data_IF_824740742373
#
_entry.id   IF_824740742373
#
_cell.length_a   1.000
_cell.length_b   1.000
_cell.length_c   1.000
_cell.angle_alpha   90.00
_cell.angle_beta   90.00
_cell.angle_gamma   90.00
#
_symmetry.space_group_name_H-M   'P 1'
#
loop_
_entity.id
_entity.type
_entity.pdbx_description
1 polymer ?
#
# COMPACT_ATOMS: atom_id res chain seq x y z
N UNK A 1 -21.91 3.51 -2.41
CA UNK A 1 -20.77 3.26 -2.22
C UNK A 1 -20.15 4.23 -1.56
N UNK A 2 -19.54 3.54 -0.15
CA UNK A 2 -18.73 4.50 0.81
C UNK A 2 -17.78 3.39 1.66
N UNK A 3 -16.92 3.09 0.20
CA UNK A 3 -15.90 2.13 0.68
C UNK A 3 -14.41 3.06 0.83
N UNK A 4 -14.48 4.39 0.06
CA UNK A 4 -13.45 4.92 -0.15
C UNK A 4 -13.17 5.57 1.14
N UNK A 5 -14.47 6.32 1.76
CA UNK A 5 -15.03 7.37 2.72
C UNK A 5 -14.56 6.31 4.26
N UNK A 6 -15.25 5.38 4.36
CA UNK A 6 -15.02 4.16 5.11
C UNK A 6 -13.39 3.69 5.75
N UNK A 7 -12.55 3.80 4.62
CA UNK A 7 -11.19 3.14 4.51
C UNK A 7 -10.49 4.41 5.26
N UNK A 8 -10.47 5.51 4.42
CA UNK A 8 -10.15 6.70 4.96
C UNK A 8 -10.49 6.96 6.36
N UNK A 9 -11.71 7.16 7.10
CA UNK A 9 -11.75 7.22 7.87
C UNK A 9 -11.39 6.27 9.01
N UNK A 10 -10.52 5.30 8.94
CA UNK A 10 -9.46 4.59 9.79
C UNK A 10 -10.16 3.17 9.49
N UNK A 11 -10.90 2.36 8.55
CA UNK A 11 -11.16 1.30 8.51
C UNK A 11 -10.77 0.09 7.79
N UNK A 12 -9.50 -0.07 8.07
CA UNK A 12 -8.37 -1.13 7.43
C UNK A 12 -7.58 -1.49 8.82
N UNK A 13 -7.08 -2.76 8.47
CA UNK A 13 -6.01 -3.67 9.69
C UNK A 13 -5.52 -4.40 9.16
N UNK A 14 -4.68 -5.20 9.32
CA UNK A 14 -3.69 -6.19 8.81
C UNK A 14 -4.63 -8.44 9.61
N UNK A 15 -4.79 -8.65 9.08
CA UNK A 15 -5.16 -9.77 8.76
C UNK A 15 -3.60 -10.86 8.59
N UNK A 16 -3.06 -11.44 9.79
CA UNK A 16 -2.15 -12.34 9.39
C UNK A 16 -2.21 -13.97 9.73
N UNK A 17 -1.54 -14.59 8.39
CA UNK A 17 -2.02 -15.79 7.86
C UNK A 17 -0.36 -16.57 8.48
N UNK A 18 -0.38 -17.63 8.68
CA UNK A 18 0.72 -18.48 9.45
C UNK A 18 0.96 -19.71 9.10
N UNK A 19 1.48 -20.29 8.72
CA UNK A 19 1.80 -21.95 7.88
C UNK A 19 2.83 -22.50 8.75
N UNK A 20 3.41 -24.08 8.73
CA UNK A 20 4.27 -24.48 9.61
C UNK A 20 5.41 -24.28 8.99
N UNK A 21 5.90 -23.69 7.83
CA UNK A 21 7.06 -22.95 7.21
C UNK A 21 7.20 -21.19 7.50
N UNK A 22 6.17 -20.65 7.23
CA UNK A 22 6.32 -19.74 7.92
C UNK A 22 5.74 -19.22 8.93
N UNK A 23 6.16 -19.72 10.29
CA UNK A 23 5.66 -19.98 11.35
C UNK A 23 5.52 -18.96 12.63
N UNK A 24 5.62 -17.92 12.59
CA UNK A 24 5.57 -16.47 13.13
C UNK A 24 7.15 -17.04 14.01
N UNK A 25 7.74 -18.32 14.48
CA UNK A 25 8.71 -18.36 15.33
C UNK A 25 9.94 -18.57 14.53
N UNK A 26 11.00 -17.59 14.99
CA UNK A 26 12.60 -17.71 14.41
C UNK A 26 13.25 -18.73 15.14
N UNK A 27 12.63 -19.49 16.09
CA UNK A 27 13.12 -20.77 17.01
C UNK A 27 12.84 -21.93 16.41
N UNK A 28 11.88 -21.74 15.66
CA UNK A 28 11.37 -23.04 15.02
C UNK A 28 12.21 -24.53 15.20
N UNK A 29 11.64 -25.35 15.54
CA UNK A 29 12.69 -26.39 15.65
C UNK A 29 12.44 -27.75 14.01
N UNK A 30 10.88 -27.19 13.92
CA UNK A 30 10.60 -27.75 12.13
C UNK A 30 11.72 -27.48 11.87
N UNK A 31 12.87 -28.84 10.77
CA UNK A 31 14.03 -28.13 9.84
C UNK A 31 13.54 -27.61 8.43
N UNK A 32 12.11 -27.70 8.79
CA UNK A 32 11.45 -26.86 6.90
C UNK A 32 10.76 -25.54 7.25
N UNK A 33 10.96 -25.09 8.77
CA UNK A 33 10.76 -24.09 8.89
C UNK A 33 11.31 -22.60 8.34
N UNK A 34 11.25 -21.51 7.86
CA UNK A 34 11.80 -20.37 7.17
C UNK A 34 12.77 -20.20 8.12
N UNK A 35 11.66 -20.02 9.69
CA UNK A 35 12.19 -18.74 10.67
C UNK A 35 12.91 -17.78 10.54
N UNK A 36 12.14 -16.71 9.25
CA UNK A 36 12.02 -15.21 9.50
C UNK A 36 11.82 -14.63 10.09
N UNK A 37 12.11 -13.13 10.32
CA UNK A 37 11.89 -12.36 11.99
C UNK A 37 10.64 -12.77 12.79
N UNK A 38 9.96 -12.75 13.52
CA UNK A 38 8.59 -13.28 14.03
C UNK A 38 8.58 -12.18 15.24
N UNK A 39 6.76 -12.28 16.10
CA UNK A 39 6.84 -11.50 17.10
C UNK A 39 7.21 -9.64 17.03
N UNK A 40 7.87 -9.46 17.98
CA UNK A 40 8.07 -8.17 18.14
C UNK A 40 8.88 -7.61 16.96
N UNK A 41 9.31 -8.83 16.04
CA UNK A 41 10.22 -8.11 14.88
C UNK A 41 9.68 -8.06 13.28
N UNK A 42 8.55 -8.46 13.58
CA UNK A 42 7.07 -8.49 11.88
C UNK A 42 6.31 -7.67 12.53
N UNK A 43 6.80 -6.49 12.05
CA UNK A 43 5.47 -5.19 12.09
C UNK A 43 4.90 -4.73 10.82
N UNK A 44 3.56 -4.81 10.83
CA UNK A 44 2.50 -4.02 10.11
C UNK A 44 2.74 -3.02 10.05
N UNK A 45 2.65 -2.77 8.47
CA UNK A 45 2.83 -0.86 8.32
C UNK A 45 2.08 -0.47 7.24
N UNK A 46 0.81 -0.24 7.38
CA UNK A 46 -0.21 0.55 7.10
C UNK A 46 0.02 2.00 6.33
N UNK A 47 0.43 2.41 5.17
CA UNK A 47 0.38 3.49 4.44
C UNK A 47 -0.77 4.36 4.00
N UNK A 48 -1.07 5.35 4.85
CA UNK A 48 -2.34 6.28 3.80
C UNK A 48 -1.85 7.49 3.84
N UNK A 49 -2.21 8.46 2.26
CA UNK A 49 -2.20 9.64 2.55
C UNK A 49 -3.35 10.32 2.99
N UNK A 50 -3.41 11.22 3.71
CA UNK A 50 -4.40 12.19 4.89
C UNK A 50 -3.99 13.40 4.59
N UNK A 51 -5.10 14.56 3.77
CA UNK A 51 -5.59 15.87 4.48
C UNK A 51 -5.74 16.38 5.54
N UNK A 52 -4.99 17.00 6.46
CA UNK A 52 -5.83 17.69 7.39
C UNK A 52 -6.35 19.18 7.20
N UNK A 53 -7.27 20.16 7.52
CA UNK A 53 -7.50 20.79 7.90
C UNK A 53 -6.85 21.70 8.95
N UNK A 54 -6.77 23.29 8.68
CA UNK A 54 -5.87 23.62 9.66
C UNK A 54 -6.27 23.76 11.24
N UNK A 55 -7.14 23.03 11.37
CA UNK A 55 -7.05 22.24 12.83
C UNK A 55 -7.35 21.32 13.55
N UNK A 56 -6.97 20.68 12.48
CA UNK A 56 -6.39 19.20 13.01
C UNK A 56 -6.89 18.29 12.34
N UNK A 57 -8.48 18.64 11.48
CA UNK A 57 -9.01 17.83 11.67
C UNK A 57 -9.19 16.30 10.05
N UNK A 58 -9.10 15.34 9.90
CA UNK A 58 -8.62 14.99 8.65
C UNK A 58 -10.15 15.48 7.80
N UNK A 59 -9.61 15.98 6.30
CA UNK A 59 -10.28 16.11 5.13
C UNK A 59 -10.73 14.97 4.28
N UNK A 60 -12.01 15.18 3.72
CA UNK A 60 -12.38 13.96 3.10
C UNK A 60 -13.56 15.24 2.03
N UNK A 61 -12.99 15.85 1.38
CA UNK A 61 -14.22 17.02 0.26
C UNK A 61 -12.65 17.83 -0.35
N UNK A 62 -13.07 16.94 -1.59
CA UNK A 62 -11.92 17.25 -3.08
C UNK A 62 -12.74 18.20 -4.15
N UNK A 63 -13.71 18.77 -4.26
CA UNK A 63 -14.01 19.42 -5.26
C UNK A 63 -13.95 20.88 -5.20
N UNK A 64 -12.88 22.02 -4.45
CA UNK A 64 -12.74 22.85 -4.47
C UNK A 64 -10.99 22.39 -4.34
N UNK A 65 -10.75 22.54 -5.59
CA UNK A 65 -8.35 22.92 -5.17
C UNK A 65 -8.82 24.15 -5.81
N UNK A 66 -8.41 24.82 -4.37
CA UNK A 66 -7.89 26.41 -4.34
C UNK A 66 -8.58 27.38 -4.99
N UNK A 67 -9.64 27.74 -3.76
CA UNK A 67 -10.02 28.98 -4.26
C UNK A 67 -11.72 29.71 -4.51
N UNK A 68 -12.42 30.33 -4.28
CA UNK A 68 -13.93 30.64 -4.13
C UNK A 68 -14.77 29.55 -3.81
N UNK A 69 -16.02 30.08 -2.92
CA UNK A 69 -16.93 30.13 -2.32
C UNK A 69 -17.90 28.57 -2.49
N UNK A 70 -18.61 28.85 -1.22
CA UNK A 70 -19.44 27.72 -0.98
C UNK A 70 -20.55 27.69 -1.99
N UNK A 71 -21.17 26.57 -2.25
CA UNK A 71 -22.11 25.83 -3.07
C UNK A 71 -23.29 27.00 -2.70
N UNK A 72 -23.93 27.82 -3.84
CA UNK A 72 -25.29 28.91 -3.44
C UNK A 72 -26.33 28.17 -2.87
N UNK A 73 -26.74 26.31 -3.38
CA UNK A 73 -27.91 26.22 -2.69
C UNK A 73 -27.52 25.00 -1.30
N UNK A 74 -27.67 25.65 -0.21
CA UNK A 74 -27.99 24.79 0.64
C UNK A 74 -28.88 23.63 0.92
N UNK A 75 -28.31 22.26 0.56
CA UNK A 75 -28.99 21.29 0.92
C UNK A 75 -29.90 21.18 2.40
N UNK A 76 -30.75 20.96 2.53
CA UNK A 76 -31.18 20.89 4.24
C UNK A 76 -30.31 19.57 4.59
N UNK A 77 -29.21 19.98 5.93
CA UNK A 77 -28.79 19.76 6.64
C UNK A 77 -29.13 18.13 6.87
N UNK A 78 -27.86 17.41 7.31
CA UNK A 78 -28.12 15.60 7.73
C UNK A 78 -28.63 15.89 9.27
N UNK A 79 -29.65 15.08 10.16
CA UNK A 79 -29.63 14.95 11.18
C UNK A 79 -28.53 14.49 12.06
N UNK A 80 -27.67 15.44 12.69
CA UNK A 80 -26.63 15.04 13.46
C UNK A 80 -26.92 13.86 14.49
N UNK A 81 -26.42 12.62 14.19
CA UNK A 81 -27.04 11.61 15.02
C UNK A 81 -25.56 11.59 16.14
N UNK A 82 -24.69 12.77 16.47
CA UNK A 82 -23.36 13.06 16.94
C UNK A 82 -22.17 11.76 16.97
N UNK A 83 -20.81 11.07 17.32
CA UNK A 83 -20.48 10.20 16.87
C UNK A 83 -20.54 9.67 18.58
N UNK A 84 -19.44 8.41 18.62
CA UNK A 84 -19.84 7.28 20.02
C UNK A 84 -19.44 8.03 21.05
N UNK A 85 -19.00 9.45 21.34
CA UNK A 85 -18.70 10.29 22.55
C UNK A 85 -19.67 11.37 22.78
N UNK A 86 -20.12 11.45 21.82
CA UNK A 86 -21.85 12.41 22.20
C UNK A 86 -20.88 14.06 21.77
N UNK A 87 -20.20 13.90 21.02
CA UNK A 87 -19.90 14.96 20.31
C UNK A 87 -21.01 15.34 18.35
N UNK A 88 -21.20 16.70 19.05
CA UNK A 88 -22.08 17.00 17.47
C UNK A 88 -21.36 16.83 16.63
N UNK A 89 -21.60 16.33 15.63
CA UNK A 89 -20.76 16.02 14.02
C UNK A 89 -21.02 17.55 13.24
N UNK A 90 -20.33 18.57 13.64
CA UNK A 90 -20.03 19.64 13.24
C UNK A 90 -19.67 19.56 12.12
N UNK A 91 -20.07 19.05 11.03
CA UNK A 91 -19.68 19.23 9.55
C UNK A 91 -20.19 20.72 8.48
N UNK A 92 -19.63 21.31 8.06
CA UNK A 92 -20.25 22.07 6.69
C UNK A 92 -20.43 21.71 6.20
N UNK A 93 -22.09 22.67 6.02
CA UNK A 93 -23.17 22.44 5.03
C UNK A 93 -22.61 22.31 3.27
N UNK A 94 -21.32 22.02 3.42
CA UNK A 94 -20.94 22.76 1.89
C UNK A 94 -20.25 21.41 1.27
N UNK A 95 -20.80 19.90 1.68
CA UNK A 95 -19.53 19.29 1.36
C UNK A 95 -20.53 18.48 -0.04
N UNK A 96 -19.31 18.71 -0.98
CA UNK A 96 -18.90 17.95 -2.09
C UNK A 96 -18.22 16.44 -1.52
N UNK A 97 -19.59 15.87 -0.91
CA UNK A 97 -19.02 14.72 -0.02
C UNK A 97 -18.13 13.30 -1.29
N UNK A 98 -17.59 13.40 -2.42
CA UNK A 98 -17.52 12.73 -3.32
C UNK A 98 -16.78 12.79 -4.36
N UNK A 99 -15.75 12.65 -4.24
CA UNK A 99 -14.84 12.99 -5.70
C UNK A 99 -14.93 11.87 -6.53
N UNK A 100 -15.09 12.04 -8.10
CA UNK A 100 -15.67 10.95 -8.80
C UNK A 100 -14.30 10.42 -9.30
N UNK A 101 -13.05 11.18 -8.68
CA UNK A 101 -11.75 11.43 -9.35
C UNK A 101 -10.92 10.39 -8.09
N UNK A 102 -9.39 9.87 -8.40
CA UNK A 102 -8.42 10.13 -7.33
C UNK A 102 -8.59 11.15 -6.59
N UNK A 103 -7.71 10.66 -5.06
CA UNK A 103 -8.21 11.55 -4.05
C UNK A 103 -6.46 11.55 -3.44
N UNK A 104 -5.60 12.48 -3.52
CA UNK A 104 -4.11 12.52 -2.81
C UNK A 104 -3.86 13.45 -1.41
N UNK A 105 -3.39 12.85 -0.40
CA UNK A 105 -2.93 13.48 0.45
C UNK A 105 -1.95 14.53 0.37
N UNK A 106 -1.50 15.54 1.97
CA UNK A 106 -0.30 16.14 1.68
C UNK A 106 0.57 15.45 2.46
N UNK A 107 0.08 14.63 3.43
CA UNK A 107 0.60 13.91 4.73
C UNK A 107 0.61 12.31 4.35
N UNK A 108 2.02 11.78 4.02
CA UNK A 108 1.95 10.38 4.19
C UNK A 108 2.18 9.80 6.04
N UNK A 109 0.91 8.56 6.16
CA UNK A 109 0.66 8.44 7.67
C UNK A 109 1.14 7.40 7.35
N UNK A 110 2.38 6.26 8.47
CA UNK A 110 2.36 5.13 8.88
C UNK A 110 1.55 3.99 10.36
N UNK A 111 0.21 3.49 9.92
CA UNK A 111 -0.36 3.19 11.27
C UNK A 111 -1.11 4.63 11.65
N UNK A 112 -1.06 5.41 10.87
CA UNK A 112 -2.28 6.73 11.32
C UNK A 112 -1.27 7.62 11.93
N UNK A 113 -0.29 7.98 12.17
CA UNK A 113 1.14 8.51 12.52
C UNK A 113 1.83 9.32 11.27
N UNK A 114 1.56 10.74 11.45
CA UNK A 114 2.43 11.62 10.18
C UNK A 114 3.54 11.45 10.43
N UNK A 115 4.60 10.57 9.39
CA UNK A 115 5.97 10.21 9.17
C UNK A 115 6.78 9.95 10.35
N UNK A 116 6.23 9.02 10.95
CA UNK A 116 6.54 8.45 12.06
C UNK A 116 8.28 8.18 12.11
N UNK A 117 8.73 8.18 13.70
CA UNK A 117 10.20 6.87 13.53
C UNK A 117 9.88 5.85 14.30
N UNK A 118 10.59 4.65 14.50
CA UNK A 118 11.06 3.36 14.73
C UNK A 118 12.19 3.36 15.28
N UNK A 119 12.52 3.35 16.43
CA UNK A 119 14.26 2.64 17.00
C UNK A 119 13.52 1.25 17.48
N UNK A 120 15.02 0.54 17.02
CA UNK A 120 15.19 -0.55 16.19
C UNK A 120 16.31 -1.37 17.07
N UNK A 121 16.38 -2.28 17.49
CA UNK A 121 17.41 -2.94 17.62
C UNK A 121 18.55 -3.22 16.41
N UNK A 122 19.49 -3.85 16.38
CA UNK A 122 20.63 -4.14 15.07
C UNK A 122 20.65 -5.22 15.19
N UNK A 123 19.48 -6.00 14.46
CA UNK A 123 19.41 -7.36 13.72
C UNK A 123 18.07 -7.15 12.74
N UNK A 124 17.80 -8.41 12.63
CA UNK A 124 16.94 -8.15 11.23
C UNK A 124 15.76 -8.50 11.68
N UNK A 125 14.54 -7.36 10.81
CA UNK A 125 13.02 -7.37 11.06
C UNK A 125 12.70 -7.35 9.60
N UNK A 126 11.12 -7.69 10.00
CA UNK A 126 10.34 -8.46 8.98
C UNK A 126 9.14 -7.19 8.84
N UNK A 127 8.89 -6.84 8.06
CA UNK A 127 8.14 -5.24 7.79
C UNK A 127 6.90 -5.85 6.87
N UNK A 128 5.38 -5.72 6.96
CA UNK A 128 4.46 -6.11 6.38
C UNK A 128 3.92 -3.98 5.57
N UNK A 129 4.41 -4.10 4.83
CA UNK A 129 4.08 -3.02 4.29
C UNK A 129 2.31 -3.20 3.39
N UNK A 130 1.60 -2.19 3.76
CA UNK A 130 0.59 -2.47 3.08
C UNK A 130 -0.36 -0.57 2.61
N UNK A 131 -0.46 -0.57 1.11
CA UNK A 131 -0.92 0.35 0.58
C UNK A 131 -2.38 0.89 1.34
N UNK A 132 -3.10 1.77 2.30
CA UNK A 132 -4.42 1.57 2.03
C UNK A 132 -5.15 2.32 1.55
N UNK A 133 -4.17 2.87 0.66
CA UNK A 133 -5.45 3.84 0.03
C UNK A 133 -5.07 5.68 0.47
N UNK A 134 -6.47 5.89 -0.44
CA UNK A 134 -7.29 5.64 -1.42
C UNK A 134 -6.51 5.60 -2.85
N UNK A 135 -5.91 6.97 -2.99
CA UNK A 135 -5.23 6.31 -4.41
C UNK A 135 -4.15 6.70 -4.85
N UNK A 136 -3.12 7.22 -3.91
CA UNK A 136 -2.15 7.16 -3.97
C UNK A 136 -0.96 5.94 -4.35
N UNK A 137 -0.15 5.62 -5.17
CA UNK A 137 0.94 5.18 -5.72
C UNK A 137 1.67 5.43 -4.49
N UNK A 138 2.96 4.83 -4.54
CA UNK A 138 4.24 4.69 -4.27
C UNK A 138 5.21 3.92 -5.01
N UNK A 139 6.69 4.70 -5.00
CA UNK A 139 7.99 4.29 -5.23
C UNK A 139 8.70 4.37 -3.87
N UNK A 140 8.74 3.58 -3.19
CA UNK A 140 9.83 3.13 -1.90
C UNK A 140 11.26 3.28 -2.24
N UNK A 141 12.00 4.10 -1.52
CA UNK A 141 13.61 3.86 -1.33
C UNK A 141 13.80 4.15 0.41
N UNK A 142 15.18 2.92 0.32
CA UNK A 142 16.09 3.34 2.00
C UNK A 142 16.73 4.24 1.39
N UNK A 143 16.32 5.19 1.89
CA UNK A 143 18.12 6.05 2.22
C UNK A 143 18.73 6.46 3.77
N UNK A 144 19.99 5.57 3.37
CA UNK A 144 20.94 5.92 4.70
C UNK A 144 21.20 7.02 5.18
N UNK A 145 21.26 7.39 6.01
CA UNK A 145 22.20 8.49 6.81
C UNK A 145 22.84 8.30 7.83
N UNK A 146 24.18 8.51 7.67
CA UNK A 146 24.55 7.82 8.53
C UNK A 146 25.19 8.79 9.77
N UNK A 147 25.41 8.14 11.13
CA UNK A 147 25.40 9.17 12.32
C UNK A 147 26.65 10.09 12.55
N UNK A 148 27.55 9.09 11.55
CA UNK A 148 29.11 10.29 11.65
C UNK A 148 28.78 10.93 10.22
N UNK A 149 28.75 12.11 10.52
CA UNK A 149 28.72 12.97 9.15
C UNK A 149 29.87 13.25 8.01
N UNK A 150 30.82 12.32 8.40
CA UNK A 150 32.02 12.53 7.59
C UNK A 150 31.64 11.23 6.38
N UNK A 151 30.63 10.31 6.56
CA UNK A 151 30.13 9.46 5.39
C UNK A 151 29.12 9.97 4.85
N UNK A 152 28.73 10.00 3.49
CA UNK A 152 28.07 10.65 3.05
C UNK A 152 26.53 9.54 2.90
N UNK A 153 25.30 9.84 2.62
CA UNK A 153 24.33 9.37 2.62
C UNK A 153 24.60 8.52 1.28
N UNK A 154 23.75 7.44 1.14
CA UNK A 154 23.66 6.30 0.45
C UNK A 154 22.11 5.48 0.23
N UNK A 155 22.11 4.87 -0.29
CA UNK A 155 20.53 4.14 -1.12
C UNK A 155 21.15 2.99 -0.67
N UNK A 156 20.18 1.62 -0.15
CA UNK A 156 20.79 0.41 0.41
C UNK A 156 19.60 -0.05 -0.21
N UNK A 157 19.29 -1.56 -0.81
CA UNK A 157 18.18 -2.13 -1.62
C UNK A 157 17.51 -2.95 -0.44
N UNK A 158 16.09 -3.07 -0.62
CA UNK A 158 15.03 -3.66 0.06
C UNK A 158 15.04 -5.79 -0.24
N UNK A 159 14.94 -6.31 0.88
CA UNK A 159 15.33 -7.72 0.58
C UNK A 159 13.45 -8.03 0.45
N UNK A 160 12.84 -8.41 -0.43
CA UNK A 160 11.36 -8.48 -0.47
C UNK A 160 11.34 -9.79 -0.55
N UNK A 161 10.19 -10.51 0.31
CA UNK A 161 9.92 -11.89 0.10
C UNK A 161 8.76 -12.21 -0.37
N UNK A 162 7.37 -11.07 -0.25
CA UNK A 162 6.59 -11.42 -1.30
C UNK A 162 6.04 -9.79 -1.91
N UNK A 163 4.89 -10.32 -3.02
CA UNK A 163 4.11 -9.11 -3.59
C UNK A 163 2.57 -10.03 -3.16
N UNK A 164 2.05 -9.32 -2.53
CA UNK A 164 0.54 -9.81 -2.36
C UNK A 164 0.40 -11.35 -1.30
N UNK A 165 0.24 -11.97 -2.43
CA UNK A 165 -0.02 -13.64 -2.24
C UNK A 165 0.65 -13.86 -1.42
N UNK A 166 1.05 -15.00 -2.08
CA UNK A 166 1.99 -16.60 -1.19
C UNK A 166 3.46 -15.82 -1.40
N UNK A 167 4.50 -15.85 -0.48
CA UNK A 167 5.63 -15.93 -0.44
C UNK A 167 6.45 -16.25 -2.21
N UNK A 168 7.36 -15.54 -2.84
CA UNK A 168 8.55 -15.67 -3.75
C UNK A 168 8.87 -17.37 -3.16
N UNK A 169 9.58 -17.93 -4.11
CA UNK A 169 10.50 -19.04 -4.43
C UNK A 169 11.52 -18.29 -3.61
N UNK A 170 12.51 -17.46 -3.61
CA UNK A 170 13.39 -16.99 -3.02
C UNK A 170 13.29 -15.04 -3.17
N UNK A 171 14.08 -14.71 -1.63
CA UNK A 171 13.84 -13.05 -1.66
C UNK A 171 14.69 -12.28 -2.75
N UNK A 172 13.84 -11.62 -3.14
CA UNK A 172 14.90 -10.60 -4.04
C UNK A 172 15.14 -9.14 -3.58
N UNK A 173 16.10 -8.77 -4.38
CA UNK A 173 16.99 -7.29 -4.20
C UNK A 173 16.18 -6.33 -4.90
N UNK A 174 15.87 -5.33 -4.20
CA UNK A 174 15.02 -4.21 -5.53
C UNK A 174 15.82 -2.97 -4.78
N UNK A 175 15.88 -2.21 -5.48
CA UNK A 175 16.93 -0.82 -4.98
C UNK A 175 14.94 0.14 -5.00
N UNK A 176 14.24 -0.56 -5.04
CA UNK A 176 12.61 0.05 -5.04
C UNK A 176 11.48 -0.64 -4.69
N UNK A 177 10.24 -0.18 -3.97
CA UNK A 177 9.75 -0.85 -3.73
C UNK A 177 8.08 -0.28 -3.94
N UNK A 178 7.57 -0.72 -5.51
CA UNK A 178 6.33 0.26 -6.15
C UNK A 178 5.38 -0.70 -4.65
N UNK A 179 4.69 0.11 -4.62
CA UNK A 179 3.51 -0.27 -3.24
C UNK A 179 1.98 0.59 -3.91
N UNK A 180 1.34 -0.31 -4.78
CA UNK A 180 0.38 0.35 -5.16
C UNK A 180 -1.05 -0.01 -4.03
N UNK A 181 -2.60 0.73 -4.34
CA UNK A 181 -3.73 0.68 -3.95
C UNK A 181 -3.73 -0.80 -3.09
N UNK A 182 -4.11 -1.46 -1.92
CA UNK A 182 -4.55 -2.74 -2.02
C UNK A 182 -3.26 -3.35 -1.83
N UNK A 183 -1.94 -3.33 -2.43
CA UNK A 183 -0.83 -4.32 -2.20
C UNK A 183 -0.05 -3.97 -1.10
N UNK A 184 0.71 -5.20 -0.49
CA UNK A 184 1.06 -5.50 0.07
C UNK A 184 2.34 -6.30 -0.25
N UNK A 185 3.62 -6.04 0.82
CA UNK A 185 4.98 -6.11 0.22
C UNK A 185 5.70 -6.66 1.38
N UNK A 186 5.73 -7.98 1.70
CA UNK A 186 6.69 -8.39 2.97
C UNK A 186 8.00 -8.01 2.52
N UNK A 187 9.49 -7.37 3.25
CA UNK A 187 10.53 -7.55 3.37
C UNK A 187 10.93 -7.40 4.37
N UNK A 188 12.20 -7.97 4.51
CA UNK A 188 13.31 -7.68 5.20
C UNK A 188 14.64 -6.81 5.33
N UNK A 189 14.61 -6.08 6.32
CA UNK A 189 15.56 -5.04 6.84
C UNK A 189 16.96 -5.32 7.74
N UNK A 190 18.05 -5.69 7.29
CA UNK A 190 19.06 -6.36 8.36
C UNK A 190 19.58 -5.20 8.90
N UNK A 191 19.22 -4.66 10.26
CA UNK A 191 19.74 -3.55 11.14
C UNK A 191 20.95 -3.69 11.25
N UNK A 192 21.58 -5.39 11.65
CA UNK A 192 22.78 -5.53 12.30
C UNK A 192 23.73 -5.13 11.19
N UNK A 193 23.44 -4.08 9.62
CA UNK A 193 24.78 -4.00 8.44
C UNK A 193 24.93 -2.37 8.79
N UNK A 194 24.28 -1.66 9.96
CA UNK A 194 24.11 -0.43 10.40
C UNK A 194 24.74 -0.16 11.32
N UNK A 195 25.55 0.83 11.90
CA UNK A 195 26.21 1.24 12.77
C UNK A 195 24.88 2.34 13.72
N UNK A 196 25.59 2.11 15.21
CA UNK A 196 24.53 3.05 15.76
C UNK A 196 24.39 4.50 15.60
N UNK A 197 23.62 5.02 15.58
CA UNK A 197 23.31 6.71 14.97
C UNK A 197 23.32 6.78 13.81
N UNK A 198 23.29 5.36 12.92
CA UNK A 198 22.93 5.28 11.43
C UNK A 198 20.97 5.41 11.45
N UNK A 199 20.86 6.18 10.72
CA UNK A 199 18.93 6.73 10.10
C UNK A 199 18.93 6.44 9.29
N UNK A 200 17.82 5.21 9.18
CA UNK A 200 17.45 4.80 7.93
C UNK A 200 15.73 5.09 7.40
N UNK A 201 15.56 5.70 6.15
CA UNK A 201 14.45 6.97 6.40
C UNK A 201 14.05 5.65 5.08
N UNK A 202 12.80 5.87 4.98
CA UNK A 202 11.74 5.42 3.97
C UNK A 202 11.46 6.68 3.11
N UNK A 203 11.80 6.55 1.97
CA UNK A 203 10.83 7.73 0.97
C UNK A 203 10.59 7.61 -0.09
N UNK A 204 9.43 8.33 -0.42
CA UNK A 204 8.72 7.78 -1.93
C UNK A 204 8.73 8.94 -2.87
N UNK A 205 9.51 8.36 -4.13
CA UNK A 205 9.87 9.46 -5.06
C UNK A 205 9.26 9.62 -6.29
N UNK A 206 8.25 8.61 -6.23
CA UNK A 206 6.63 8.75 -7.18
C UNK A 206 6.28 10.01 -7.18
N UNK A 207 6.18 10.46 -7.82
CA UNK A 207 5.59 12.02 -8.67
C UNK A 207 4.01 11.19 -8.71
N UNK A 208 2.98 11.68 -8.74
CA UNK A 208 1.31 11.84 -8.60
C UNK A 208 0.53 12.98 -8.89
N UNK A 209 0.08 12.69 -9.90
CA UNK A 209 -0.96 13.90 -9.89
C UNK A 209 -1.95 13.97 -9.17
N UNK A 210 -2.41 15.40 -8.32
CA UNK A 210 -3.05 16.11 -7.83
C UNK A 210 -4.69 15.74 -7.98
N UNK A 211 -4.77 15.30 -8.72
CA UNK A 211 -6.41 14.57 -8.84
C UNK A 211 -6.61 12.97 -8.64
N UNK A 212 -5.64 12.84 -8.37
CA UNK A 212 -5.10 11.09 -8.04
C UNK A 212 -5.16 10.35 -9.31
N UNK A 213 -5.24 10.62 -10.44
CA UNK A 213 -5.14 10.05 -12.19
C UNK A 213 -3.36 9.30 -11.59
N UNK A 214 -2.69 9.12 -11.19
CA UNK A 214 -1.66 8.11 -10.72
C UNK A 214 -0.26 9.11 -10.82
N UNK A 215 0.48 8.35 -11.86
CA UNK A 215 1.63 8.49 -11.87
C UNK A 215 1.87 9.77 -13.10
N UNK A 216 2.66 10.67 -12.37
CA UNK A 216 3.21 12.06 -14.11
C UNK A 216 4.38 11.39 -14.58
N UNK A 217 4.82 10.39 -14.17
CA UNK A 217 5.92 9.74 -15.03
C UNK A 217 7.18 10.12 -14.79
N UNK A 218 7.67 11.37 -13.82
CA UNK A 218 8.53 12.09 -13.00
C UNK A 218 8.75 11.37 -12.14
N UNK A 219 10.17 11.25 -11.36
CA UNK A 219 10.65 10.90 -10.06
C UNK A 219 11.18 11.97 -9.58
N UNK A 220 10.89 11.74 -8.71
CA UNK A 220 11.20 13.58 -7.16
C UNK A 220 12.71 13.14 -6.93
N UNK A 221 13.44 14.56 -6.75
CA UNK A 221 14.58 14.26 -6.17
C UNK A 221 15.16 14.74 -5.02
N UNK A 222 15.92 14.74 -4.40
CA UNK A 222 16.36 15.56 -3.26
C UNK A 222 15.66 15.66 -2.15
N UNK A 223 15.25 17.11 -1.80
CA UNK A 223 14.05 17.15 -0.89
C UNK A 223 12.84 17.54 -1.32
N UNK A 224 12.42 17.42 -3.12
CA UNK A 224 11.23 17.19 -3.33
C UNK A 224 10.39 15.40 -3.34
N UNK A 225 11.61 15.03 -2.67
CA UNK A 225 10.79 13.33 -2.45
C UNK A 225 9.82 13.56 -0.97
N UNK A 226 9.23 12.55 -0.83
CA UNK A 226 7.79 12.44 0.44
C UNK A 226 8.57 11.60 1.19
N UNK A 227 8.61 12.08 2.55
CA UNK A 227 9.28 11.83 3.52
C UNK A 227 8.12 10.40 4.04
N UNK A 228 8.68 9.41 4.20
CA UNK A 228 7.33 8.26 4.61
C UNK A 228 7.64 7.69 5.73
N UNK A 229 9.13 7.42 6.42
CA UNK A 229 9.28 6.91 7.94
C UNK A 229 10.63 7.06 8.03
N UNK A 230 11.12 6.84 9.51
CA UNK A 230 12.38 6.76 9.63
C UNK A 230 13.00 5.50 10.35
N UNK A 231 13.43 4.23 10.26
CA UNK A 231 14.53 3.69 11.26
C UNK A 231 15.79 4.04 11.50
N UNK A 232 15.65 4.45 13.57
CA UNK A 232 16.71 4.60 13.80
C UNK A 232 17.33 3.77 14.82
N UNK A 233 18.59 3.25 14.36
CA UNK A 233 19.49 2.32 14.53
C UNK A 233 20.73 2.48 15.81
N UNK A 234 19.51 2.59 16.98
CA UNK A 234 19.95 2.79 18.41
C UNK A 234 19.73 1.90 19.04
N UNK A 235 18.95 0.94 18.96
CA UNK A 235 19.25 -0.29 20.05
C UNK A 235 20.16 -1.40 19.65
N UNK A 236 20.68 -2.19 21.05
CA UNK A 236 21.66 -3.06 21.23
C UNK A 236 21.57 -4.06 19.83
N UNK A 237 22.90 -4.57 19.83
CA UNK A 237 22.75 -5.99 18.83
C UNK A 237 22.79 -6.78 19.40
N UNK A 238 21.32 -7.70 19.84
CA UNK A 238 21.47 -8.96 20.43
C UNK A 238 21.48 -10.33 19.82
N UNK A 239 21.58 -11.31 20.04
CA UNK A 239 21.52 -12.12 19.21
C UNK A 239 19.96 -12.77 18.18
N UNK A 240 20.04 -13.02 17.13
CA UNK A 240 19.20 -12.94 16.24
C UNK A 240 18.89 -14.35 15.41
N UNK A 241 18.33 -15.31 16.02
CA UNK A 241 17.77 -16.96 15.50
C UNK A 241 17.88 -16.60 14.14
N UNK A 242 16.62 -15.72 13.39
CA UNK A 242 16.02 -15.19 12.25
C UNK A 242 17.01 -15.45 11.36
N UNK A 243 16.20 -15.93 9.88
CA UNK A 243 16.79 -16.16 8.74
C UNK A 243 16.16 -15.46 7.54
N UNK A 244 17.07 -15.57 6.46
CA UNK A 244 16.84 -14.89 5.20
C UNK A 244 17.29 -16.24 4.33
N UNK A 245 16.22 -16.88 4.46
CA UNK A 245 16.45 -18.13 3.35
C UNK A 245 16.57 -18.21 2.05
N UNK A 246 18.02 -19.04 1.48
CA UNK A 246 17.81 -18.56 -0.17
C UNK A 246 16.79 -19.39 -0.91
N UNK A 247 15.75 -20.03 -0.56
CA UNK A 247 14.56 -20.46 -1.17
C UNK A 247 13.12 -20.76 -0.05
N UNK A 248 12.27 -20.25 -0.61
CA UNK A 248 11.16 -19.92 0.42
C UNK A 248 10.59 -21.55 0.24
N UNK A 249 9.42 -21.11 -1.16
CA UNK A 249 8.46 -21.91 -1.84
C UNK A 249 8.68 -21.82 -3.14
N UNK A 250 8.04 -23.13 -3.88
CA UNK A 250 7.50 -23.23 -5.40
C UNK A 250 6.34 -22.23 -5.83
N UNK A 251 6.15 -21.65 -6.45
CA UNK A 251 5.15 -20.86 -6.84
C UNK A 251 4.10 -22.28 -7.44
N UNK A 252 2.52 -22.37 -7.45
CA UNK A 252 2.04 -23.40 -8.47
C UNK A 252 2.18 -23.59 -9.58
N UNK A 253 2.07 -24.42 -10.35
CA UNK A 253 2.26 -24.70 -11.82
C UNK A 253 0.73 -24.26 -12.42
N UNK A 254 0.93 -23.28 -13.39
CA UNK A 254 -0.15 -22.71 -13.94
C UNK A 254 -0.62 -24.24 -15.07
N UNK A 255 -1.47 -25.32 -15.20
CA UNK A 255 -1.78 -26.32 -16.18
C UNK A 255 -2.54 -25.58 -17.31
N UNK A 256 -1.96 -25.47 -18.07
CA UNK A 256 -2.76 -24.56 -19.27
C UNK A 256 -3.64 -25.44 -19.71
N UNK A 257 -3.55 -26.61 -19.65
CA UNK A 257 -4.49 -27.46 -20.40
C UNK A 257 -6.25 -27.35 -19.52
N UNK A 258 -5.87 -26.55 -18.51
CA UNK A 258 -7.34 -26.29 -17.26
C UNK A 258 -7.89 -24.68 -17.94
N UNK A 259 -7.08 -23.79 -18.73
CA UNK A 259 -7.62 -22.92 -19.42
C UNK A 259 -8.51 -23.09 -20.72
N UNK A 260 -9.87 -22.99 -19.80
CA UNK A 260 -10.94 -22.84 -20.69
C UNK A 260 -11.41 -21.26 -21.61
N UNK A 261 -10.84 -20.31 -20.71
CA UNK A 261 -11.55 -18.81 -21.43
C UNK A 261 -10.51 -18.16 -21.27
N UNK A 262 -9.86 -17.30 -22.29
CA UNK A 262 -9.54 -15.53 -22.21
C UNK A 262 -10.28 -14.64 -22.54
N UNK A 263 -10.11 -13.81 -21.52
CA UNK A 263 -10.98 -12.56 -21.45
C UNK A 263 -10.11 -11.18 -21.58
N UNK A 264 -11.25 -9.86 -22.22
CA UNK A 264 -10.80 -8.42 -21.71
C UNK A 264 -11.19 -7.71 -20.98
N UNK A 265 -11.04 -7.44 -20.00
CA UNK A 265 -11.81 -6.60 -19.12
C UNK A 265 -10.93 -5.15 -19.75
N UNK A 266 -11.69 -4.39 -20.28
CA UNK A 266 -11.52 -2.53 -20.12
C UNK A 266 -11.48 -1.62 -19.09
N UNK A 267 -10.87 -1.22 -18.56
CA UNK A 267 -10.71 -0.02 -17.75
C UNK A 267 -10.85 1.30 -18.16
N UNK A 268 -11.64 2.27 -18.48
CA UNK A 268 -12.11 3.30 -18.94
C UNK A 268 -13.31 4.42 -17.81
N UNK A 269 -12.58 5.57 -18.60
CA UNK A 269 -13.58 6.87 -18.02
C UNK A 269 -14.54 7.27 -19.18
N UNK A 270 -15.59 6.87 -18.95
CA UNK A 270 -16.89 7.07 -19.98
C UNK A 270 -18.01 8.18 -19.05
N UNK A 271 -18.39 8.73 -19.91
CA UNK A 271 -19.44 9.64 -19.59
C UNK A 271 -19.04 10.47 -17.97
N UNK A 272 -18.44 11.25 -16.99
CA UNK A 272 -17.64 11.19 -16.25
C UNK A 272 -17.61 9.66 -14.72
N UNK A 273 -17.67 8.56 -15.15
CA UNK A 273 -17.66 8.13 -14.51
C UNK A 273 -16.73 6.53 -15.03
N UNK A 274 -16.65 6.06 -13.86
CA UNK A 274 -15.56 4.89 -13.96
C UNK A 274 -16.19 3.40 -14.80
N UNK A 275 -15.44 2.85 -15.40
CA UNK A 275 -16.16 2.00 -16.48
C UNK A 275 -15.25 0.27 -16.06
N UNK A 276 -15.86 -0.76 -16.58
CA UNK A 276 -15.28 -1.96 -16.47
C UNK A 276 -15.85 -2.52 -17.44
N UNK A 277 -15.40 -2.70 -18.85
CA UNK A 277 -16.09 -2.76 -20.29
C UNK A 277 -17.38 -1.94 -21.09
N UNK A 278 -17.17 -0.74 -20.38
CA UNK A 278 -17.89 0.22 -20.91
C UNK A 278 -19.22 0.38 -19.82
N UNK A 279 -19.25 -0.69 -18.71
CA UNK A 279 -20.51 -0.53 -17.35
C UNK A 279 -19.82 -0.01 -16.65
N UNK A 280 -20.72 0.33 -15.74
CA UNK A 280 -20.58 0.85 -14.23
C UNK A 280 -20.77 -0.06 -13.43
N UNK A 281 -20.48 -0.52 -12.00
CA UNK A 281 -20.53 -1.41 -10.84
C UNK A 281 -22.12 -1.42 -10.65
N UNK A 282 -22.50 -2.59 -10.77
CA UNK A 282 -23.81 -2.58 -10.15
C UNK A 282 -23.91 -4.22 -9.82
N UNK A 283 -23.96 -4.44 -8.52
CA UNK A 283 -24.08 -5.37 -7.19
C UNK A 283 -25.07 -6.47 -7.57
N UNK A 284 -25.81 -6.53 -8.40
CA UNK A 284 -26.35 -6.99 -9.09
C UNK A 284 -26.51 -7.48 -10.37
N UNK A 285 -25.31 -7.53 -11.14
CA UNK A 285 -24.84 -7.95 -12.38
C UNK A 285 -23.75 -8.89 -11.73
N UNK A 286 -23.83 -9.64 -12.97
CA UNK A 286 -22.46 -10.84 -13.04
C UNK A 286 -22.22 -10.82 -14.47
N UNK A 287 -20.72 -10.33 -14.94
CA UNK A 287 -20.00 -9.80 -15.41
C UNK A 287 -19.65 -11.12 -15.93
N UNK A 288 -19.12 -11.93 -15.28
CA UNK A 288 -18.35 -12.86 -15.81
C UNK A 288 -18.88 -14.42 -14.43
N UNK A 289 -18.83 -15.44 -15.17
CA UNK A 289 -19.00 -17.05 -15.02
C UNK A 289 -18.04 -17.66 -14.66
N UNK A 290 -17.41 -18.24 -13.80
CA UNK A 290 -15.71 -19.20 -14.70
C UNK A 290 -16.57 -20.45 -14.08
N UNK A 291 -16.42 -21.25 -14.50
CA UNK A 291 -16.42 -22.89 -14.36
C UNK A 291 -15.20 -23.38 -13.59
N UNK A 292 -16.02 -23.86 -11.94
CA UNK A 292 -15.46 -24.46 -11.28
C UNK A 292 -14.45 -25.71 -11.49
N UNK A 293 -13.23 -25.23 -11.07
CA UNK A 293 -12.12 -26.38 -11.40
C UNK A 293 -11.72 -26.23 -12.30
N UNK A 294 -11.83 -25.13 -12.99
CA UNK A 294 -11.42 -24.25 -14.18
C UNK A 294 -10.34 -23.62 -14.34
N UNK A 295 -9.12 -23.35 -15.26
CA UNK A 295 -8.76 -21.34 -15.52
C UNK A 295 -8.85 -20.90 -16.38
N UNK A 296 -8.76 -19.20 -16.27
CA UNK A 296 -8.99 -18.62 -17.00
C UNK A 296 -8.20 -17.57 -17.76
N UNK A 297 -7.61 -17.33 -18.43
CA UNK A 297 -6.65 -15.74 -18.86
C UNK A 297 -7.20 -14.52 -18.73
N UNK A 298 -6.92 -13.48 -18.17
CA UNK A 298 -7.64 -12.28 -17.74
C UNK A 298 -6.69 -11.30 -18.20
N UNK A 299 -6.67 -10.67 -19.37
CA UNK A 299 -5.96 -8.88 -19.64
C UNK A 299 -6.67 -8.51 -19.28
N UNK A 300 -6.01 -7.21 -18.72
CA UNK A 300 -6.59 -5.87 -17.83
C UNK A 300 -6.29 -5.18 -19.20
N UNK A 301 -6.88 -4.12 -18.96
CA UNK A 301 -6.28 -3.17 -20.61
C UNK A 301 -6.85 -2.01 -19.57
N UNK A 302 -5.52 -0.86 -19.58
CA UNK A 302 -5.81 0.41 -19.16
C UNK A 302 -6.44 1.16 -20.93
N UNK A 303 -7.38 1.57 -20.74
CA UNK A 303 -7.56 2.12 -22.05
C UNK A 303 -7.03 3.51 -22.39
N UNK A 304 -7.22 4.35 -21.36
CA UNK A 304 -6.93 5.54 -20.69
C UNK A 304 -5.64 5.71 -20.82
N UNK A 305 -4.95 6.60 -20.71
CA UNK A 305 -3.32 7.53 -21.26
C UNK A 305 -3.11 8.11 -20.30
N UNK A 306 -3.97 8.54 -18.92
CA UNK A 306 -3.34 9.09 -17.91
C UNK A 306 -3.68 8.93 -16.52
N UNK A 307 -4.69 7.18 -16.32
CA UNK A 307 -5.23 7.43 -15.44
C UNK A 307 -4.26 5.94 -14.80
N UNK A 308 -4.16 5.35 -13.77
CA UNK A 308 -3.65 4.14 -13.26
C UNK A 308 -4.33 3.31 -12.66
N UNK A 309 -4.68 2.30 -13.03
CA UNK A 309 -5.90 1.38 -12.24
C UNK A 309 -5.34 0.14 -11.62
N UNK A 310 -4.66 0.00 -10.29
CA UNK A 310 -4.50 -1.23 -9.06
C UNK A 310 -5.66 -1.96 -9.65
N UNK A 311 -5.90 -2.52 -10.44
CA UNK A 311 -6.92 -3.61 -10.43
C UNK A 311 -6.73 -4.97 -9.45
N UNK A 312 -7.60 -5.38 -8.70
CA UNK A 312 -7.89 -6.32 -7.77
C UNK A 312 -9.19 -7.20 -8.51
N UNK A 313 -8.67 -8.79 -8.01
CA UNK A 313 -9.56 -10.03 -8.45
C UNK A 313 -9.75 -10.81 -7.11
N UNK A 314 -11.44 -10.79 -6.57
CA UNK A 314 -11.38 -11.69 -5.47
C UNK A 314 -10.99 -13.40 -5.69
N UNK A 315 -10.76 -13.33 -4.33
CA UNK A 315 -11.64 -15.22 -4.42
C UNK A 315 -9.90 -16.20 -4.49
N UNK A 316 -9.46 -15.74 -6.09
CA UNK A 316 -8.65 -16.18 -6.20
C UNK A 316 -6.79 -15.65 -6.17
N UNK A 317 -6.05 -16.42 -5.86
CA UNK A 317 -4.60 -15.62 -6.44
C UNK A 317 -4.50 -15.79 -7.83
N UNK A 318 -3.65 -14.82 -8.48
CA UNK A 318 -2.70 -15.28 -10.24
C UNK A 318 -1.40 -14.89 -10.29
N UNK A 319 -0.97 -15.26 -11.45
CA UNK A 319 0.65 -15.21 -11.62
C UNK A 319 0.51 -14.18 -12.73
N UNK A 320 0.84 -13.43 -12.94
CA UNK A 320 1.16 -12.01 -13.99
C UNK A 320 2.13 -12.70 -15.40
N UNK A 321 1.49 -13.28 -16.06
CA UNK A 321 1.92 -13.89 -17.46
C UNK A 321 2.92 -12.75 -17.93
N UNK A 322 2.28 -11.34 -18.25
CA UNK A 322 3.35 -10.60 -19.11
C UNK A 322 2.48 -9.36 -18.78
N UNK A 323 3.64 -8.20 -18.90
CA UNK A 323 2.97 -6.64 -18.83
C UNK A 323 3.54 -5.84 -20.14
N UNK A 324 2.71 -5.22 -20.85
CA UNK A 324 3.00 -4.97 -21.94
C UNK A 324 2.95 -3.12 -21.50
#
# INVERSE_FOLDING_TARGET
DFTATNVYAGFSGFYLIFDERDSNNEEDPNPLAFRLPSGDYDIPLILHDVQFTADGQARWDFFLPDGDQPNPEARPEPVDVGNSQGTPDSYDSNRLQYTTQGMVGDHVTVNRIITPYLEVERRKYRFRFLNGGPSRLYNLRLKVIPGNPRRPAYYDDWVVLSNDGNLLEAPLLQSNLKLYVANRHDVIIDFARYRRGDRIQVWNDMEIRNDGAGPTGYTLEGDDMIPVMEFRAEGRRPRDPSRIPARMRDLPEIDMSQVRRKRLFVFDYDNGLWTVNGRLMDPNRVDAKIEQGSAEIWTFRNEGVTWAHPVHTHFEEFQILEVN
#
